data_IF_385728474455
#
_entry.id   IF_385728474455
#
_cell.length_a   1.000
_cell.length_b   1.000
_cell.length_c   1.000
_cell.angle_alpha   90.00
_cell.angle_beta   90.00
_cell.angle_gamma   90.00
#
_symmetry.space_group_name_H-M   'P 1'
#
loop_
_entity.id
_entity.type
_entity.pdbx_description
1 polymer ?
#
# COMPACT_ATOMS: atom_id res chain seq x y z
N UNK A 1 -22.08 -15.66 -1.48
CA UNK A 1 -21.04 -15.31 -0.50
C UNK A 1 -22.06 -14.56 -0.07
N UNK A 2 -22.05 -14.75 1.26
CA UNK A 2 -22.88 -13.66 2.29
C UNK A 2 -21.87 -12.42 3.23
N UNK A 3 -22.61 -11.34 2.53
CA UNK A 3 -22.43 -10.01 3.17
C UNK A 3 -22.24 -10.28 4.58
N UNK A 4 -22.24 -11.12 5.46
CA UNK A 4 -21.88 -11.09 7.15
C UNK A 4 -20.38 -10.44 7.22
N UNK A 5 -19.43 -11.07 6.38
CA UNK A 5 -17.96 -11.08 6.37
C UNK A 5 -17.79 -9.82 6.55
N UNK A 6 -18.57 -8.75 5.85
CA UNK A 6 -18.49 -7.00 6.16
C UNK A 6 -18.78 -6.45 7.04
N UNK A 7 -19.99 -7.17 8.29
CA UNK A 7 -20.79 -6.73 8.90
C UNK A 7 -19.79 -6.15 10.28
N UNK A 8 -18.73 -6.72 10.88
CA UNK A 8 -18.00 -6.80 11.33
C UNK A 8 -16.87 -5.91 11.55
N UNK A 9 -16.46 -4.64 10.67
CA UNK A 9 -16.04 -3.77 11.14
C UNK A 9 -14.87 -3.35 13.00
N UNK A 10 -15.55 -4.10 13.95
CA UNK A 10 -14.48 -4.19 15.11
C UNK A 10 -13.47 -5.10 14.61
N UNK A 11 -12.63 -5.01 13.82
CA UNK A 11 -11.14 -5.58 14.05
C UNK A 11 -9.98 -5.22 15.25
N UNK A 12 -11.06 -4.68 16.23
CA UNK A 12 -10.16 -4.51 17.12
C UNK A 12 -10.12 -5.33 18.30
N UNK A 13 -9.80 -6.62 17.96
CA UNK A 13 -9.04 -7.42 19.43
C UNK A 13 -7.26 -7.50 19.05
N UNK A 14 -6.87 -6.26 18.85
CA UNK A 14 -5.73 -6.13 18.95
C UNK A 14 -4.96 -6.61 20.17
N UNK A 15 -4.92 -7.55 19.91
CA UNK A 15 -3.93 -8.18 21.22
C UNK A 15 -2.84 -7.77 21.53
N UNK A 16 -2.80 -6.58 22.23
CA UNK A 16 -1.78 -5.56 22.12
C UNK A 16 -0.74 -6.95 23.49
N UNK A 17 0.66 -7.31 22.36
CA UNK A 17 1.82 -7.81 23.15
C UNK A 17 2.20 -6.72 23.39
N UNK A 18 2.59 -7.14 24.88
CA UNK A 18 3.40 -6.39 25.87
C UNK A 18 5.00 -6.60 25.31
N UNK A 19 6.31 -5.90 24.85
CA UNK A 19 7.23 -5.99 24.79
C UNK A 19 7.67 -5.88 26.08
N UNK A 20 8.39 -7.09 26.59
CA UNK A 20 9.46 -7.42 27.58
C UNK A 20 10.80 -6.41 27.40
N UNK A 21 10.40 -4.98 27.61
CA UNK A 21 11.76 -4.00 27.46
C UNK A 21 12.53 -4.39 28.93
N UNK A 22 13.85 -4.30 28.63
CA UNK A 22 15.03 -4.41 30.03
C UNK A 22 14.76 -3.01 30.37
N UNK A 23 14.62 -3.12 31.91
CA UNK A 23 14.47 -1.73 32.25
C UNK A 23 15.96 -0.95 32.49
N UNK A 24 15.81 0.49 31.97
CA UNK A 24 17.09 1.51 31.89
C UNK A 24 17.63 1.59 33.27
N UNK A 25 19.11 1.59 33.06
CA UNK A 25 19.57 1.29 34.62
C UNK A 25 19.76 2.85 34.48
N UNK A 26 19.82 3.21 36.04
CA UNK A 26 19.54 3.89 36.91
C UNK A 26 21.15 4.57 36.95
N UNK A 27 21.59 3.29 37.63
CA UNK A 27 23.21 4.20 38.18
C UNK A 27 24.28 4.24 37.09
N UNK A 28 25.25 5.16 37.13
CA UNK A 28 26.12 5.49 36.35
C UNK A 28 27.30 4.62 35.63
N UNK A 29 27.26 3.55 36.79
CA UNK A 29 28.48 2.01 36.35
C UNK A 29 27.53 1.27 35.32
N UNK A 30 25.91 1.15 35.63
CA UNK A 30 25.34 0.45 34.89
C UNK A 30 24.90 0.88 33.15
N UNK A 31 25.02 2.33 33.00
CA UNK A 31 24.84 2.81 32.09
C UNK A 31 26.50 2.39 31.08
N UNK A 32 27.57 2.79 32.14
CA UNK A 32 28.72 2.45 31.41
C UNK A 32 28.77 1.18 30.79
N UNK A 33 28.36 -0.09 31.67
CA UNK A 33 28.32 -1.94 31.30
C UNK A 33 27.55 -1.81 30.01
N UNK A 34 26.62 -1.63 29.76
CA UNK A 34 24.87 -1.75 28.63
C UNK A 34 26.48 -0.49 27.55
N UNK A 35 26.81 0.22 27.97
CA UNK A 35 27.40 0.91 26.27
C UNK A 35 28.41 0.38 25.83
N UNK A 36 29.61 -0.16 26.68
CA UNK A 36 30.20 -1.54 26.43
C UNK A 36 29.91 -3.04 25.47
N UNK A 37 28.59 -3.58 26.09
CA UNK A 37 27.93 -4.70 25.93
C UNK A 37 27.86 -4.21 24.76
N UNK A 38 27.11 -2.98 24.19
CA UNK A 38 26.69 -3.15 22.83
C UNK A 38 27.45 -2.20 21.60
N UNK A 39 28.84 -2.23 22.23
CA UNK A 39 29.97 -1.76 21.63
C UNK A 39 30.44 -3.02 21.19
N UNK A 40 30.67 -4.26 21.77
CA UNK A 40 31.12 -5.06 21.91
C UNK A 40 30.47 -6.36 21.29
N UNK A 41 28.53 -6.37 21.07
CA UNK A 41 28.26 -7.59 20.97
C UNK A 41 28.01 -7.44 18.88
N UNK A 42 28.04 -8.43 18.60
CA UNK A 42 28.36 -8.29 17.17
C UNK A 42 27.14 -8.32 16.49
N UNK A 43 26.14 -7.39 16.80
CA UNK A 43 24.55 -7.24 16.29
C UNK A 43 24.85 -6.42 15.00
N UNK A 44 26.21 -5.54 14.75
CA UNK A 44 26.57 -5.15 13.48
C UNK A 44 26.62 -6.46 12.56
N UNK A 45 27.49 -7.51 12.79
CA UNK A 45 27.69 -8.57 11.55
C UNK A 45 26.40 -9.13 11.85
N UNK A 46 25.29 -9.67 12.78
CA UNK A 46 24.10 -9.91 12.76
C UNK A 46 23.22 -9.23 11.96
N UNK A 47 23.04 -7.95 11.70
CA UNK A 47 22.59 -7.10 10.53
C UNK A 47 22.97 -7.24 9.16
N UNK A 48 24.52 -7.45 9.41
CA UNK A 48 25.38 -7.68 7.70
C UNK A 48 25.23 -8.31 7.08
N UNK A 49 25.07 -9.92 8.07
CA UNK A 49 24.77 -11.24 7.76
C UNK A 49 23.21 -10.95 6.91
N UNK A 50 22.32 -10.37 7.58
CA UNK A 50 20.85 -10.86 7.04
C UNK A 50 20.76 -9.85 5.56
N UNK A 51 21.64 -8.61 5.29
CA UNK A 51 21.73 -7.86 3.84
C UNK A 51 22.27 -8.69 3.35
N UNK A 52 23.66 -9.36 3.29
CA UNK A 52 24.26 -10.17 2.73
C UNK A 52 23.48 -11.37 2.23
N UNK A 53 22.95 -11.85 2.93
CA UNK A 53 21.76 -12.96 2.86
C UNK A 53 20.63 -12.97 1.54
N UNK A 54 19.91 -11.51 1.76
CA UNK A 54 18.87 -11.19 1.00
C UNK A 54 20.02 -10.83 -0.59
N UNK A 55 21.02 -10.11 -0.42
CA UNK A 55 22.10 -9.96 -1.74
C UNK A 55 22.16 -10.90 -2.21
N UNK A 56 22.85 -12.27 -1.75
CA UNK A 56 23.03 -13.35 -2.57
C UNK A 56 21.56 -14.08 -3.08
N UNK A 57 20.44 -13.77 -2.68
CA UNK A 57 19.08 -14.32 -2.47
C UNK A 57 18.98 -13.68 -4.05
N UNK A 58 18.89 -12.10 -4.01
CA UNK A 58 18.44 -11.44 -5.38
C UNK A 58 19.58 -11.73 -6.29
N UNK A 59 21.01 -11.96 -6.54
CA UNK A 59 21.94 -12.01 -7.00
C UNK A 59 21.45 -13.30 -8.04
N UNK A 60 21.95 -14.12 -7.23
CA UNK A 60 22.06 -15.66 -7.67
C UNK A 60 20.80 -16.77 -7.34
N UNK A 61 19.85 -16.23 -6.79
CA UNK A 61 18.28 -17.12 -6.83
C UNK A 61 17.41 -16.55 -7.91
N UNK A 62 17.76 -15.58 -8.41
CA UNK A 62 16.74 -14.71 -9.13
C UNK A 62 15.03 -14.72 -8.22
N UNK A 63 15.47 -14.51 -6.75
CA UNK A 63 14.49 -14.08 -5.82
C UNK A 63 13.96 -12.12 -5.95
N UNK A 64 14.01 -11.88 -7.00
CA UNK A 64 14.27 -10.42 -7.45
C UNK A 64 12.53 -9.92 -7.32
N UNK A 65 12.29 -9.01 -6.36
CA UNK A 65 10.40 -8.36 -6.82
C UNK A 65 10.51 -7.34 -7.75
N UNK A 66 11.51 -7.00 -8.70
CA UNK A 66 11.44 -6.34 -9.62
C UNK A 66 10.82 -6.83 -11.11
N UNK A 67 10.08 -6.09 -11.42
CA UNK A 67 9.07 -6.25 -12.63
C UNK A 67 10.12 -5.88 -13.90
N UNK A 68 9.77 -6.35 -15.42
CA UNK A 68 10.66 -5.50 -16.45
C UNK A 68 9.23 -4.90 -16.83
N UNK A 69 9.46 -3.85 -16.54
CA UNK A 69 8.41 -2.49 -17.08
C UNK A 69 8.95 -1.93 -18.55
N UNK A 70 8.40 -2.07 -20.05
CA UNK A 70 6.75 -2.45 -20.09
C UNK A 70 6.39 -3.56 -20.75
N UNK A 71 7.51 -4.98 -20.80
CA UNK A 71 6.74 -5.78 -20.90
C UNK A 71 5.92 -6.41 -20.20
N UNK A 72 6.20 -6.48 -18.97
CA UNK A 72 5.87 -6.83 -17.33
C UNK A 72 4.98 -6.18 -16.79
N UNK A 73 3.62 -5.95 -16.33
CA UNK A 73 3.18 -5.67 -16.05
C UNK A 73 2.33 -5.76 -14.64
N UNK A 74 2.12 -5.28 -13.46
CA UNK A 74 1.72 -5.67 -12.35
C UNK A 74 0.18 -5.99 -12.43
N UNK A 75 -0.31 -6.55 -11.87
CA UNK A 75 -1.96 -6.98 -11.92
C UNK A 75 -2.48 -6.06 -11.25
N UNK A 76 -3.92 -5.20 -12.27
CA UNK A 76 -4.60 -4.52 -12.02
C UNK A 76 -5.66 -4.95 -10.99
N UNK A 77 -6.08 -4.22 -10.45
CA UNK A 77 -7.48 -4.80 -9.66
C UNK A 77 -8.67 -4.03 -10.48
N UNK A 78 -10.67 -4.95 -10.52
CA UNK A 78 -11.05 -4.58 -11.30
C UNK A 78 -12.09 -3.26 -10.92
N UNK A 79 -11.04 -2.88 -9.77
CA UNK A 79 -11.79 -1.62 -9.59
C UNK A 79 -10.69 -0.36 -9.60
N UNK A 80 -10.23 -0.34 -10.63
CA UNK A 80 -8.84 0.21 -10.62
C UNK A 80 -9.05 1.67 -11.31
N UNK A 81 -8.94 3.04 -10.60
CA UNK A 81 -9.85 3.87 -11.24
C UNK A 81 -8.34 4.78 -12.43
N UNK A 82 -8.93 5.09 -13.48
CA UNK A 82 -8.20 5.25 -14.75
C UNK A 82 -8.20 6.39 -15.69
N UNK A 83 -8.36 6.17 -17.05
CA UNK A 83 -8.70 7.14 -17.78
C UNK A 83 -10.57 7.00 -18.10
N UNK A 84 -11.24 8.05 -17.80
CA UNK A 84 -12.21 8.37 -17.86
C UNK A 84 -12.92 8.19 -19.69
N UNK A 85 -14.01 7.36 -20.05
CA UNK A 85 -14.16 6.92 -21.21
C UNK A 85 -15.38 6.80 -20.90
N UNK A 86 -16.39 7.82 -22.18
CA UNK A 86 -18.06 7.24 -22.48
C UNK A 86 -18.15 6.05 -23.01
N UNK A 87 -19.00 5.42 -22.55
CA UNK A 87 -19.36 4.27 -22.57
C UNK A 87 -20.67 4.52 -23.85
N UNK A 88 -20.50 3.36 -24.62
CA UNK A 88 -22.12 3.06 -26.02
C UNK A 88 -22.90 2.53 -25.49
N UNK A 89 -24.16 2.42 -25.84
CA UNK A 89 -25.30 1.22 -25.65
C UNK A 89 -25.01 0.26 -26.62
N UNK A 90 -24.96 -1.13 -26.57
CA UNK A 90 -24.40 -2.16 -27.04
C UNK A 90 -25.73 -2.45 -28.20
N UNK A 91 -26.84 -2.45 -28.13
CA UNK A 91 -27.68 -2.15 -29.24
C UNK A 91 -27.71 -1.18 -30.35
N UNK A 92 -27.92 0.27 -29.95
CA UNK A 92 -27.61 1.23 -31.04
C UNK A 92 -26.30 2.13 -31.25
N UNK A 93 -25.31 1.93 -30.13
CA UNK A 93 -24.42 1.96 -30.72
C UNK A 93 -24.10 4.02 -30.26
N UNK A 94 -25.42 4.26 -30.02
CA UNK A 94 -25.28 5.98 -29.23
C UNK A 94 -24.27 6.08 -28.07
N UNK A 95 -23.80 7.10 -27.24
CA UNK A 95 -23.79 7.64 -26.22
C UNK A 95 -24.89 7.05 -25.09
N UNK A 96 -24.32 6.64 -24.15
CA UNK A 96 -24.59 6.59 -22.18
C UNK A 96 -25.60 7.90 -21.90
N UNK A 97 -24.68 8.86 -22.27
CA UNK A 97 -25.26 10.20 -21.79
C UNK A 97 -25.97 10.70 -22.35
N UNK A 98 -27.02 11.64 -21.39
CA UNK A 98 -28.28 11.89 -22.21
C UNK A 98 -28.14 13.72 -21.31
N UNK A 99 -27.09 13.87 -21.04
CA UNK A 99 -26.80 15.75 -20.83
C UNK A 99 -27.57 15.63 -19.62
N UNK A 100 -27.19 14.86 -17.90
CA UNK A 100 -27.92 15.26 -16.93
C UNK A 100 -27.80 16.55 -16.11
N UNK A 101 -26.20 16.61 -16.44
CA UNK A 101 -25.09 17.58 -15.31
C UNK A 101 -24.85 17.21 -14.36
N UNK A 102 -25.34 15.93 -13.64
CA UNK A 102 -24.83 15.19 -12.62
C UNK A 102 -23.32 15.06 -12.51
N UNK A 103 -22.69 14.17 -13.22
CA UNK A 103 -21.19 14.42 -12.89
C UNK A 103 -20.62 15.63 -13.07
N UNK A 104 -21.13 16.91 -13.85
CA UNK A 104 -20.42 18.12 -13.02
C UNK A 104 -20.82 18.43 -11.95
N UNK A 105 -21.98 18.63 -11.74
CA UNK A 105 -22.27 19.11 -9.94
C UNK A 105 -21.20 18.15 -8.91
N UNK A 106 -21.30 16.75 -9.28
CA UNK A 106 -20.80 15.90 -7.77
C UNK A 106 -18.92 15.95 -8.31
N UNK A 107 -18.38 16.55 -9.15
CA UNK A 107 -17.04 16.83 -9.39
C UNK A 107 -16.21 17.63 -8.38
N UNK A 108 -15.54 17.31 -7.50
CA UNK A 108 -15.00 18.14 -6.34
C UNK A 108 -13.94 19.14 -6.79
N UNK A 109 -13.07 18.92 -7.65
CA UNK A 109 -12.48 19.59 -8.39
C UNK A 109 -12.48 20.63 -9.60
N UNK A 110 -14.08 20.60 -9.97
CA UNK A 110 -14.42 21.06 -11.46
C UNK A 110 -13.87 21.19 -12.38
N UNK A 111 -13.67 19.88 -12.93
CA UNK A 111 -12.79 19.45 -14.23
C UNK A 111 -13.59 19.21 -15.06
N UNK A 112 -14.96 19.07 -14.82
CA UNK A 112 -16.01 18.87 -15.80
C UNK A 112 -17.01 19.86 -16.18
N UNK A 113 -17.45 20.26 -17.48
CA UNK A 113 -17.84 21.29 -17.76
C UNK A 113 -19.02 20.83 -19.17
N UNK A 114 -20.45 20.47 -18.40
CA UNK A 114 -21.29 20.33 -19.49
C UNK A 114 -22.18 21.52 -20.11
N UNK A 115 -22.31 21.42 -21.25
CA UNK A 115 -23.38 22.67 -21.92
C UNK A 115 -24.58 21.75 -22.78
N UNK A 116 -25.44 22.15 -22.48
CA UNK A 116 -27.13 21.10 -22.35
C UNK A 116 -28.06 22.24 -22.78
N UNK A 117 -27.66 23.15 -23.33
CA UNK A 117 -28.92 24.07 -23.81
C UNK A 117 -28.68 24.07 -25.40
N UNK A 118 -29.92 24.23 -26.13
CA UNK A 118 -29.98 24.32 -27.74
C UNK A 118 -30.07 25.36 -28.09
N UNK A 119 -29.47 26.72 -27.26
CA UNK A 119 -29.24 27.64 -27.70
C UNK A 119 -28.29 28.37 -29.43
#
# INVERSE_FOLDING_TARGET
MSLEQFKNRNVGTQAYRMLDLEPTPETGWGRFKRVVRRSVKLELFTGLKVTFREMVKALFMGEMHTIKYPFEKLPIAPRYRAIHEMKRLLESGHYRCIGCGLCEKICIADCIRMDTRYD
#
